data_IF_233526087368
#
_entry.id   IF_233526087368
#
_cell.length_a   1.000
_cell.length_b   1.000
_cell.length_c   1.000
_cell.angle_alpha   90.00
_cell.angle_beta   90.00
_cell.angle_gamma   90.00
#
_symmetry.space_group_name_H-M   'P 1'
#
loop_
_entity.id
_entity.type
_entity.pdbx_description
1 polymer ?
#
# COMPACT_ATOMS: atom_id res chain seq x y z
N UNK A 1 -22.66 12.18 27.64
CA UNK A 1 -21.21 11.08 27.87
C UNK A 1 -21.61 10.06 26.55
N UNK A 2 -20.88 10.26 25.79
CA UNK A 2 -20.61 9.21 24.64
C UNK A 2 -19.66 8.07 24.99
N UNK A 3 -20.80 7.23 25.31
CA UNK A 3 -19.88 5.70 25.57
C UNK A 3 -19.34 5.55 23.99
N UNK A 4 -17.61 5.86 23.91
CA UNK A 4 -16.98 5.22 22.67
C UNK A 4 -16.68 3.65 23.22
N UNK A 5 -17.49 2.49 22.65
CA UNK A 5 -17.37 1.03 22.82
C UNK A 5 -16.23 0.90 22.02
N UNK A 6 -14.90 1.40 22.31
CA UNK A 6 -13.58 1.07 21.48
C UNK A 6 -13.22 -0.36 22.28
N UNK A 7 -13.88 -1.52 21.25
CA UNK A 7 -13.33 -3.07 21.21
C UNK A 7 -12.00 -2.67 20.79
N UNK A 8 -11.22 -2.94 21.81
CA UNK A 8 -9.61 -2.80 21.57
C UNK A 8 -9.50 -4.19 21.49
N UNK A 9 -9.29 -4.77 20.37
CA UNK A 9 -8.56 -6.26 20.27
C UNK A 9 -7.04 -6.24 20.36
N UNK A 10 -6.76 -7.26 20.70
CA UNK A 10 -5.14 -7.77 21.52
C UNK A 10 -4.36 -6.88 20.79
N UNK A 11 -4.41 -6.26 19.48
CA UNK A 11 -3.49 -5.92 18.97
C UNK A 11 -3.89 -4.65 18.03
N UNK A 12 -4.86 -3.82 18.99
CA UNK A 12 -5.12 -2.06 18.66
C UNK A 12 -5.62 -2.12 17.65
N UNK A 13 -6.66 -3.12 17.06
CA UNK A 13 -7.42 -2.47 15.75
C UNK A 13 -9.09 -2.21 16.33
N UNK A 14 -9.18 -1.16 15.51
CA UNK A 14 -10.95 -1.12 15.67
C UNK A 14 -10.81 -0.09 13.98
N UNK A 15 -11.90 -0.56 13.68
CA UNK A 15 -12.06 0.28 11.66
C UNK A 15 -11.78 1.73 11.84
N UNK A 16 -11.55 2.37 12.85
CA UNK A 16 -10.80 3.50 12.68
C UNK A 16 -9.12 3.26 12.64
N UNK A 17 -8.50 2.82 12.66
CA UNK A 17 -7.28 2.14 11.96
C UNK A 17 -7.09 2.66 10.54
N UNK A 18 -7.89 2.37 9.57
CA UNK A 18 -7.81 2.83 7.78
C UNK A 18 -8.25 4.00 7.75
N UNK A 19 -8.90 4.44 8.78
CA UNK A 19 -9.37 5.77 8.61
C UNK A 19 -8.32 6.77 9.57
N UNK A 20 -7.85 6.75 9.89
CA UNK A 20 -6.64 7.52 10.74
C UNK A 20 -4.90 7.22 9.57
N UNK A 21 -5.57 6.02 8.87
CA UNK A 21 -4.36 5.74 7.87
C UNK A 21 -4.53 6.39 6.89
N UNK A 22 -6.02 6.88 6.65
CA UNK A 22 -6.30 7.77 5.46
C UNK A 22 -6.00 9.46 5.47
N UNK A 23 -6.69 9.89 7.26
CA UNK A 23 -6.08 10.85 7.50
C UNK A 23 -4.17 11.28 7.24
N UNK A 24 -3.61 10.49 7.72
CA UNK A 24 -2.13 9.86 7.44
C UNK A 24 -1.70 10.43 6.07
N UNK A 25 -2.29 9.85 4.86
CA UNK A 25 -2.26 9.64 3.74
C UNK A 25 -2.96 11.23 3.31
N UNK A 26 -3.61 12.01 3.76
CA UNK A 26 -3.70 13.02 3.38
C UNK A 26 -2.84 14.76 3.68
N UNK A 27 -2.09 13.81 4.63
CA UNK A 27 -0.86 14.98 5.30
C UNK A 27 0.13 14.67 3.65
N UNK A 28 0.19 13.65 3.27
CA UNK A 28 1.41 12.96 2.25
C UNK A 28 1.27 14.32 1.06
N UNK A 29 2.17 15.23 0.31
CA UNK A 29 2.35 16.12 -0.75
C UNK A 29 1.64 15.32 -1.75
N UNK A 30 0.81 16.14 -3.03
CA UNK A 30 0.45 15.52 -4.19
C UNK A 30 1.32 15.17 -4.66
N UNK A 31 2.29 15.52 -5.09
CA UNK A 31 4.07 15.45 -6.07
C UNK A 31 4.06 13.67 -5.41
N UNK A 32 3.82 13.11 -4.34
CA UNK A 32 4.33 11.83 -4.29
C UNK A 32 2.95 11.27 -4.13
N UNK A 33 1.74 11.45 -4.84
CA UNK A 33 0.34 10.71 -5.07
C UNK A 33 0.69 10.72 -6.66
N UNK A 34 1.59 10.89 -7.24
CA UNK A 34 1.93 11.20 -8.62
C UNK A 34 2.46 9.36 -9.12
N UNK A 35 2.59 9.48 -10.55
CA UNK A 35 3.25 8.47 -11.34
C UNK A 35 4.35 8.25 -11.04
N UNK A 36 4.75 6.81 -10.38
CA UNK A 36 6.56 6.65 -10.37
C UNK A 36 7.34 7.31 -9.05
N UNK A 37 6.14 7.24 -8.48
CA UNK A 37 6.38 8.13 -6.97
C UNK A 37 6.27 7.09 -5.78
N UNK A 38 5.84 5.67 -6.38
CA UNK A 38 5.29 4.56 -5.33
C UNK A 38 6.03 4.50 -4.07
N UNK A 39 7.78 4.29 -3.97
CA UNK A 39 8.91 4.62 -2.93
C UNK A 39 8.53 5.72 -1.79
N UNK A 40 8.92 6.67 -2.52
CA UNK A 40 8.61 8.03 -1.49
C UNK A 40 7.11 7.85 -0.57
N UNK A 41 6.22 7.88 -1.49
CA UNK A 41 5.03 7.74 -1.01
C UNK A 41 4.75 6.76 0.08
N UNK A 42 5.42 5.46 0.02
CA UNK A 42 5.24 4.24 0.73
C UNK A 42 6.23 4.58 1.83
N UNK A 43 7.78 5.36 1.78
CA UNK A 43 8.38 5.52 3.43
C UNK A 43 7.62 7.03 3.99
N UNK A 44 6.90 7.52 3.35
CA UNK A 44 6.30 8.77 4.02
C UNK A 44 5.06 8.31 4.95
N UNK A 45 4.65 7.42 4.24
CA UNK A 45 2.90 6.86 5.25
C UNK A 45 3.42 6.13 6.02
N UNK A 46 4.73 4.77 5.93
CA UNK A 46 5.26 4.04 6.94
C UNK A 46 6.27 5.32 7.89
N UNK A 47 6.84 6.39 7.84
CA UNK A 47 6.92 7.02 8.55
C UNK A 47 5.89 8.15 9.69
N UNK A 48 4.78 8.47 9.16
CA UNK A 48 3.79 8.96 9.56
C UNK A 48 2.90 7.85 10.80
N UNK A 49 3.16 6.43 10.18
CA UNK A 49 2.44 5.23 10.81
C UNK A 49 3.30 5.12 11.56
N UNK A 50 4.52 5.02 11.89
CA UNK A 50 5.72 4.65 12.93
C UNK A 50 5.01 5.87 13.85
N UNK A 51 4.55 7.17 13.85
CA UNK A 51 4.87 8.37 14.50
C UNK A 51 3.51 8.17 15.13
N UNK A 52 2.54 7.24 14.69
CA UNK A 52 1.15 7.78 15.19
C UNK A 52 0.72 5.95 16.36
N UNK A 53 1.62 5.04 16.30
CA UNK A 53 1.95 3.97 16.81
C UNK A 53 1.36 3.23 16.06
N UNK A 54 0.80 2.96 14.65
CA UNK A 54 0.40 2.04 14.25
C UNK A 54 1.42 1.55 12.95
N UNK A 55 1.42 -0.13 13.07
CA UNK A 55 1.99 -0.96 12.05
C UNK A 55 1.40 -1.89 10.95
N UNK A 56 1.91 -2.22 9.74
CA UNK A 56 1.20 -2.32 9.01
C UNK A 56 2.62 -3.32 8.09
N UNK A 57 2.24 -3.91 6.80
CA UNK A 57 3.12 -4.33 5.89
C UNK A 57 3.75 -3.90 4.81
N UNK A 58 5.28 -3.06 4.93
CA UNK A 58 5.35 -2.53 3.14
C UNK A 58 6.12 -3.14 2.53
N UNK A 59 5.16 -3.47 1.53
CA UNK A 59 5.17 -4.57 0.59
C UNK A 59 5.81 -3.84 -0.35
N UNK A 60 6.70 -4.54 -1.69
CA UNK A 60 6.96 -4.51 -2.98
C UNK A 60 6.63 -5.48 -4.07
N UNK A 61 6.15 -5.44 -5.06
CA UNK A 61 5.83 -6.19 -6.61
C UNK A 61 7.25 -5.99 -7.36
N UNK A 62 7.76 -7.08 -7.40
CA UNK A 62 9.05 -6.51 -8.29
C UNK A 62 8.74 -7.74 -9.15
N UNK A 63 9.20 -7.68 -11.11
CA UNK A 63 9.00 -8.35 -11.83
C UNK A 63 10.61 -8.75 -11.84
N UNK A 64 10.87 -10.09 -12.57
CA UNK A 64 12.02 -10.65 -12.61
C UNK A 64 12.84 -10.21 -13.60
N UNK A 65 12.04 -10.07 -15.25
CA UNK A 65 12.68 -9.46 -16.32
C UNK A 65 12.26 -8.90 -16.83
N UNK A 66 10.78 -8.14 -16.82
CA UNK A 66 10.28 -6.80 -17.28
C UNK A 66 10.57 -5.56 -16.63
N UNK A 67 10.76 -4.73 -17.63
CA UNK A 67 11.43 -3.22 -17.30
C UNK A 67 10.16 -2.69 -16.00
N UNK A 68 8.83 -2.94 -16.39
CA UNK A 68 7.56 -1.95 -16.07
C UNK A 68 6.43 -2.75 -15.48
N UNK A 69 6.04 -2.08 -14.47
CA UNK A 69 4.91 -2.55 -13.40
C UNK A 69 3.76 -1.89 -14.33
N UNK A 70 2.44 -2.30 -14.73
CA UNK A 70 1.78 -2.16 -15.64
C UNK A 70 0.35 -2.52 -15.06
N UNK A 71 -0.48 -1.58 -14.42
CA UNK A 71 -1.31 -1.73 -13.90
C UNK A 71 -2.65 -1.65 -15.31
N UNK A 72 -3.84 -2.09 -15.17
CA UNK A 72 -5.08 -2.20 -16.06
C UNK A 72 -5.40 -0.80 -15.97
N UNK A 73 -5.56 -0.38 -14.90
CA UNK A 73 -6.60 1.06 -14.83
C UNK A 73 -5.40 2.33 -14.84
N UNK A 74 -3.78 2.37 -14.76
CA UNK A 74 -3.19 3.48 -14.98
C UNK A 74 -2.46 3.58 -15.86
N UNK A 75 -2.20 1.94 -16.49
CA UNK A 75 -0.84 1.94 -17.49
C UNK A 75 0.40 1.67 -16.90
N UNK A 76 1.45 2.06 -17.36
CA UNK A 76 2.74 2.13 -16.24
C UNK A 76 3.24 2.94 -15.42
N UNK A 77 3.08 1.75 -14.11
CA UNK A 77 3.36 2.47 -12.58
C UNK A 77 4.62 2.69 -11.82
N UNK A 78 4.90 1.76 -12.93
CA UNK A 78 6.82 1.46 -12.22
C UNK A 78 7.71 0.94 -13.46
N UNK A 79 8.65 1.97 -13.18
CA UNK A 79 9.82 1.61 -14.63
C UNK A 79 11.17 1.02 -14.17
N UNK A 80 11.35 0.43 -13.28
CA UNK A 80 12.30 -0.15 -12.51
C UNK A 80 11.85 -1.46 -11.63
N UNK A 81 11.14 -2.47 -12.55
CA UNK A 81 10.63 -3.59 -12.24
C UNK A 81 9.81 -3.88 -11.13
N UNK A 82 9.52 -2.31 -10.63
CA UNK A 82 8.75 -2.35 -9.37
C UNK A 82 7.70 -1.69 -9.01
N UNK A 83 6.94 -1.66 -7.74
CA UNK A 83 5.95 -1.03 -7.20
C UNK A 83 5.99 -1.31 -5.73
N UNK A 84 5.45 -0.66 -5.02
CA UNK A 84 5.84 -0.52 -3.24
C UNK A 84 4.05 0.21 -3.38
N UNK A 85 4.26 -0.18 -1.94
CA UNK A 85 2.74 -0.07 -1.08
C UNK A 85 2.70 -0.40 0.16
N UNK A 86 1.74 0.16 1.12
CA UNK A 86 1.37 0.10 2.43
C UNK A 86 -0.06 -0.88 2.35
N UNK A 87 0.59 -2.42 3.22
CA UNK A 87 -0.16 -2.41 3.43
C UNK A 87 -1.25 -2.86 5.11
N UNK A 88 -2.42 -2.60 5.24
CA UNK A 88 -3.08 -2.84 6.60
C UNK A 88 -4.20 -3.36 6.35
N UNK A 89 -4.45 -4.80 7.31
CA UNK A 89 -5.12 -5.25 7.54
C UNK A 89 -6.22 -5.87 5.98
N UNK A 90 -5.12 -6.62 5.17
CA UNK A 90 -5.88 -6.59 3.57
C UNK A 90 -6.10 -5.15 2.80
N UNK A 91 -6.34 -3.55 3.23
CA UNK A 91 -6.12 -2.65 2.70
C UNK A 91 -4.80 -2.63 2.49
N UNK A 92 -4.63 -2.08 1.18
CA UNK A 92 -3.01 -1.12 0.40
C UNK A 92 -3.64 -0.14 -0.43
N UNK A 93 -2.37 0.69 0.56
CA UNK A 93 -2.48 1.81 0.41
C UNK A 93 -1.36 2.49 -0.30
N UNK A 94 -1.45 3.20 -1.66
CA UNK A 94 0.06 3.53 -2.68
C UNK A 94 -0.19 4.95 -3.52
N UNK A 95 0.96 5.71 -3.86
CA UNK A 95 0.63 6.98 -4.69
C UNK A 95 -0.52 6.94 -5.46
N UNK A 96 -1.31 6.32 -6.15
CA UNK A 96 -2.42 6.24 -7.16
C UNK A 96 -3.71 5.82 -6.58
N UNK A 97 -3.82 5.04 -5.58
CA UNK A 97 -4.92 3.80 -4.50
C UNK A 97 -5.00 4.61 -3.24
N UNK A 98 -4.40 6.31 -2.96
CA UNK A 98 -4.78 6.79 -1.58
C UNK A 98 -5.86 6.72 -0.86
N UNK A 99 -7.22 6.49 -1.27
CA UNK A 99 -8.38 6.12 -0.37
C UNK A 99 -8.30 4.42 0.56
N UNK A 100 -6.97 3.45 -0.25
CA UNK A 100 -6.70 2.35 0.06
C UNK A 100 -8.11 1.17 -0.76
N UNK A 101 -7.33 0.42 -1.15
CA UNK A 101 -8.05 -0.77 -2.10
C UNK A 101 -7.64 -2.25 -1.38
N UNK A 102 -8.55 -2.98 -1.90
CA UNK A 102 -8.18 -4.83 -1.35
C UNK A 102 -7.22 -4.94 -2.04
N UNK A 103 -6.10 -5.35 -0.80
CA UNK A 103 -5.09 -6.08 -1.77
C UNK A 103 -5.43 -7.25 -2.92
N UNK A 104 -6.39 -8.02 -2.86
CA UNK A 104 -6.98 -8.64 -4.06
C UNK A 104 -7.02 -7.59 -5.45
N UNK A 105 -7.86 -6.55 -5.08
CA UNK A 105 -8.14 -5.69 -6.13
C UNK A 105 -6.65 -5.10 -6.60
N UNK A 106 -5.74 -4.90 -6.29
CA UNK A 106 -4.56 -4.40 -5.90
C UNK A 106 -3.89 -5.07 -6.94
N UNK A 107 -3.27 -6.54 -6.51
CA UNK A 107 -3.07 -7.47 -7.04
C UNK A 107 -3.43 -8.27 -8.57
N UNK A 108 -4.85 -8.00 -8.42
CA UNK A 108 -5.60 -8.40 -10.13
C UNK A 108 -5.22 -6.72 -10.86
N UNK A 109 -4.96 -5.86 -10.35
CA UNK A 109 -4.80 -4.46 -11.36
C UNK A 109 -3.56 -4.71 -12.19
N UNK A 110 -2.58 -5.55 -11.88
CA UNK A 110 -1.45 -5.59 -12.03
C UNK A 110 -1.21 -7.22 -12.60
N UNK A 111 -1.93 -8.31 -12.95
CA UNK A 111 -2.02 -9.52 -12.86
C UNK A 111 -1.17 -10.12 -11.77
N UNK A 112 -0.69 -9.92 -11.09
CA UNK A 112 -0.01 -10.30 -10.38
C UNK A 112 -0.13 -12.12 -9.95
N UNK A 113 -1.40 -12.15 -9.86
CA UNK A 113 -1.94 -14.09 -9.37
C UNK A 113 -1.42 -14.84 -10.66
N UNK A 114 -1.62 -14.01 -12.39
CA UNK A 114 -1.03 -14.84 -13.35
C UNK A 114 0.51 -14.89 -13.03
N UNK A 115 1.13 -13.57 -13.19
CA UNK A 115 2.20 -13.70 -13.40
C UNK A 115 3.69 -14.61 -12.85
N UNK A 116 2.68 -14.46 -11.21
CA UNK A 116 3.26 -15.06 -9.84
C UNK A 116 3.54 -16.67 -9.82
N UNK A 117 2.48 -17.19 -10.87
CA UNK A 117 2.11 -18.11 -10.94
C UNK A 117 2.56 -19.01 -12.17
N UNK A 118 3.98 -18.24 -13.12
CA UNK A 118 5.29 -18.01 -13.75
C UNK A 118 5.84 -17.62 -13.22
N UNK A 119 5.96 -17.06 -11.91
CA UNK A 119 7.45 -16.62 -11.24
C UNK A 119 8.15 -15.66 -12.13
N UNK A 120 7.30 -14.64 -12.92
CA UNK A 120 7.70 -13.64 -13.43
C UNK A 120 7.65 -12.61 -12.48
N UNK A 121 6.52 -12.27 -11.90
CA UNK A 121 6.29 -11.14 -10.69
C UNK A 121 6.45 -11.86 -9.02
N UNK A 122 7.08 -11.23 -8.11
CA UNK A 122 7.56 -11.84 -6.47
C UNK A 122 6.76 -10.04 -5.65
N UNK A 123 6.07 -10.58 -4.40
CA UNK A 123 5.83 -10.15 -3.61
C UNK A 123 7.13 -9.80 -2.09
N UNK A 124 7.47 -8.98 -2.07
CA UNK A 124 8.32 -8.83 -0.67
C UNK A 124 7.90 -8.34 0.12
N UNK A 125 8.02 -8.68 1.08
CA UNK A 125 7.68 -7.53 2.62
C UNK A 125 9.07 -6.92 2.73
N UNK A 126 9.20 -5.60 2.48
CA UNK A 126 10.62 -4.88 3.28
C UNK A 126 10.44 -4.52 4.93
N UNK A 127 11.28 -4.18 5.28
CA UNK A 127 11.54 -3.66 6.75
C UNK A 127 10.56 -2.83 7.40
N UNK A 128 9.57 -3.35 8.03
CA UNK A 128 8.69 -1.91 8.92
C UNK A 128 9.72 -1.04 9.45
#
# INVERSE_FOLDING_TARGET
MFDSNIQVDVFGLDCNTIEKVRELVDKIPDEDKAIFKCKDFAEKLKSLMKEAGITGKHIQIQNVIAPNIISKKNGIIGKNKFHEAIEIDSIVFDNLETKGVKLDDWLDDIDFHFNNKYKTQYINILEW
#
